data_IF_313977111646
#
_entry.id   IF_313977111646
#
_cell.length_a   1.000
_cell.length_b   1.000
_cell.length_c   1.000
_cell.angle_alpha   90.00
_cell.angle_beta   90.00
_cell.angle_gamma   90.00
#
_symmetry.space_group_name_H-M   'P 1'
#
loop_
_entity.id
_entity.type
_entity.pdbx_description
1 polymer ?
#
# COMPACT_ATOMS: atom_id res chain seq x y z
N UNK A 1 13.47 -16.60 3.26
CA UNK A 1 12.55 -15.53 3.27
C UNK A 1 12.61 -14.21 3.65
N UNK A 2 12.68 -13.71 2.18
CA UNK A 2 12.97 -12.05 2.51
C UNK A 2 11.50 -11.33 2.26
N UNK A 3 11.38 -10.48 3.21
CA UNK A 3 10.19 -9.22 3.10
C UNK A 3 10.68 -7.99 2.88
N UNK A 4 9.74 -7.24 2.28
CA UNK A 4 10.22 -5.66 2.16
C UNK A 4 9.15 -4.96 3.26
N UNK A 5 9.76 -4.13 3.99
CA UNK A 5 8.96 -3.79 4.58
C UNK A 5 8.99 -2.18 4.56
N UNK A 6 7.76 -1.65 4.09
CA UNK A 6 7.88 0.04 3.63
C UNK A 6 6.60 0.43 4.57
N UNK A 7 6.11 1.83 4.54
CA UNK A 7 5.71 2.79 4.97
C UNK A 7 5.54 4.02 5.06
N UNK A 8 4.51 4.55 5.15
CA UNK A 8 4.70 6.07 5.51
C UNK A 8 4.79 6.82 3.63
N UNK A 9 4.79 6.80 2.96
CA UNK A 9 5.16 7.04 1.75
C UNK A 9 4.37 8.49 1.36
N UNK A 10 3.19 8.57 1.76
CA UNK A 10 2.65 9.55 1.83
C UNK A 10 2.71 10.76 0.86
N UNK A 11 2.10 9.81 -0.33
CA UNK A 11 2.19 10.27 -1.63
C UNK A 11 0.92 11.67 -2.00
N UNK A 12 1.73 12.93 -1.98
CA UNK A 12 0.80 14.09 -2.07
C UNK A 12 -0.25 14.00 -3.59
N UNK A 13 -0.96 14.82 -3.42
CA UNK A 13 -1.82 15.20 -4.40
C UNK A 13 -1.21 15.93 -5.85
N UNK A 14 -0.62 16.70 -5.72
CA UNK A 14 0.31 17.78 -6.51
C UNK A 14 1.48 17.91 -5.99
N UNK A 15 1.83 17.84 -5.08
CA UNK A 15 3.24 18.21 -4.98
C UNK A 15 4.29 16.89 -5.23
N UNK A 16 5.08 17.06 -5.52
CA UNK A 16 6.86 16.59 -5.46
C UNK A 16 6.77 15.12 -6.19
N UNK A 17 5.44 15.04 -7.27
CA UNK A 17 5.68 13.47 -8.17
C UNK A 17 6.60 13.43 -8.76
N UNK A 18 7.20 14.12 -9.16
CA UNK A 18 8.57 14.12 -10.42
C UNK A 18 9.96 13.24 -9.09
N UNK A 19 9.55 14.20 -7.84
CA UNK A 19 10.99 12.86 -7.38
C UNK A 19 10.15 11.54 -6.30
N UNK A 20 9.12 11.72 -6.56
CA UNK A 20 8.30 10.42 -5.84
C UNK A 20 8.73 9.31 -7.33
N UNK A 21 8.60 9.67 -8.04
CA UNK A 21 8.26 8.75 -9.69
C UNK A 21 10.05 8.01 -9.51
N UNK A 22 10.92 9.36 -9.13
CA UNK A 22 12.44 8.65 -9.06
C UNK A 22 12.70 7.67 -7.84
N UNK A 23 11.85 7.85 -6.66
CA UNK A 23 12.48 7.74 -5.72
C UNK A 23 12.02 5.78 -5.96
N UNK A 24 10.96 5.74 -6.74
CA UNK A 24 10.34 4.85 -6.39
C UNK A 24 10.74 3.88 -7.56
N UNK A 25 11.38 4.81 -8.40
CA UNK A 25 12.05 4.01 -9.53
C UNK A 25 13.23 3.19 -8.86
N UNK A 26 13.89 4.35 -8.02
CA UNK A 26 14.82 3.43 -6.73
C UNK A 26 14.74 1.93 -6.09
N UNK A 27 13.31 2.22 -5.77
CA UNK A 27 12.51 1.58 -4.88
C UNK A 27 12.99 0.00 -5.47
N UNK A 28 11.71 0.14 -6.40
CA UNK A 28 11.81 -0.44 -7.26
C UNK A 28 12.71 -1.71 -8.14
N UNK A 29 13.94 -1.21 -8.50
CA UNK A 29 15.07 -1.69 -8.52
C UNK A 29 15.66 -2.39 -7.42
N UNK A 30 15.91 -1.69 -6.42
CA UNK A 30 16.78 -2.18 -4.80
C UNK A 30 15.83 -3.81 -4.37
N UNK A 31 14.17 -3.73 -4.44
CA UNK A 31 13.11 -4.75 -4.28
C UNK A 31 13.60 -5.91 -5.23
N UNK A 32 13.81 -5.76 -7.24
CA UNK A 32 14.15 -6.84 -7.44
C UNK A 32 15.56 -7.46 -7.55
N UNK A 33 16.52 -6.41 -7.11
CA UNK A 33 17.88 -6.95 -6.82
C UNK A 33 18.13 -7.48 -5.60
N UNK A 34 17.62 -7.39 -4.18
CA UNK A 34 17.04 -8.21 -3.29
C UNK A 34 16.51 -9.36 -3.54
N UNK A 35 15.63 -9.67 -4.38
CA UNK A 35 14.75 -10.69 -4.57
C UNK A 35 14.09 -11.06 -3.45
N UNK A 36 13.15 -10.03 -3.34
CA UNK A 36 12.22 -9.95 -1.68
C UNK A 36 11.17 -11.01 -2.60
N UNK A 37 10.76 -12.02 -1.25
CA UNK A 37 9.24 -12.67 -1.62
C UNK A 37 8.39 -12.08 -1.43
N UNK A 38 8.03 -11.61 -0.30
CA UNK A 38 6.75 -10.43 -0.18
C UNK A 38 6.95 -9.31 0.47
N UNK A 39 6.03 -8.20 0.11
CA UNK A 39 6.32 -6.81 0.15
C UNK A 39 5.27 -6.27 1.27
N UNK A 40 5.49 -6.13 2.46
CA UNK A 40 4.60 -5.33 3.24
C UNK A 40 4.24 -3.70 3.24
N UNK A 41 3.20 -3.30 3.10
CA UNK A 41 3.03 -1.81 3.28
C UNK A 41 2.19 -1.57 4.37
N UNK A 42 3.59 -0.99 5.23
CA UNK A 42 2.19 -0.58 6.79
C UNK A 42 1.02 0.77 6.99
N UNK A 43 1.16 1.46 5.65
CA UNK A 43 0.27 2.20 5.64
C UNK A 43 0.92 3.61 5.48
N UNK A 44 -0.43 4.66 5.68
CA UNK A 44 -0.07 6.02 5.49
C UNK A 44 1.01 6.17 3.85
N UNK A 45 0.08 5.65 3.13
CA UNK A 45 0.58 5.74 1.79
C UNK A 45 -0.30 7.08 0.86
N UNK A 46 -1.60 7.22 1.22
CA UNK A 46 -1.88 8.66 0.80
C UNK A 46 -1.28 9.77 2.00
N UNK A 47 -0.93 11.14 1.73
CA UNK A 47 -0.93 12.12 2.67
C UNK A 47 -2.06 12.77 3.49
N UNK A 48 -3.08 12.99 2.46
CA UNK A 48 -4.73 13.24 2.98
C UNK A 48 -5.86 12.08 1.99
N UNK A 49 -6.87 11.86 2.87
CA UNK A 49 -8.07 10.98 3.07
C UNK A 49 -9.11 11.77 1.77
N UNK A 50 -8.92 12.94 1.66
CA UNK A 50 -10.01 13.79 1.43
C UNK A 50 -10.31 14.53 0.02
N UNK A 51 -9.11 14.77 0.24
CA UNK A 51 -8.47 15.56 -1.06
C UNK A 51 -7.83 14.72 -2.29
N UNK A 52 -8.05 14.40 -2.86
CA UNK A 52 -8.20 13.16 -3.64
C UNK A 52 -7.68 13.79 -5.34
N UNK A 53 -6.44 13.68 -5.74
CA UNK A 53 -6.57 14.72 -7.15
C UNK A 53 -6.11 13.27 -8.75
N UNK A 54 -6.43 13.30 -9.49
CA UNK A 54 -6.52 12.24 -10.70
C UNK A 54 -4.86 11.77 -10.59
N UNK A 55 -3.91 12.83 -9.97
CA UNK A 55 -2.53 12.48 -10.54
C UNK A 55 -2.06 11.68 -9.38
N UNK A 56 -2.48 11.95 -8.48
CA UNK A 56 -2.68 11.39 -7.25
C UNK A 56 -3.00 9.61 -7.32
N UNK A 57 -4.01 9.74 -7.76
CA UNK A 57 -4.84 8.26 -8.35
C UNK A 57 -3.82 7.10 -9.36
N UNK A 58 -3.38 8.22 -10.71
CA UNK A 58 -2.47 7.41 -11.33
C UNK A 58 -1.37 7.06 -10.72
N UNK A 59 -0.62 7.74 -9.50
CA UNK A 59 1.15 7.42 -8.73
C UNK A 59 0.64 6.08 -7.65
N UNK A 60 -0.62 6.20 -7.38
CA UNK A 60 -1.09 5.46 -6.26
C UNK A 60 -1.26 4.06 -7.21
N UNK A 61 -2.11 4.10 -8.22
CA UNK A 61 -2.19 2.70 -9.13
C UNK A 61 -1.11 2.33 -9.44
N UNK A 62 -0.17 3.33 -10.33
CA UNK A 62 0.98 2.59 -10.58
C UNK A 62 2.49 2.25 -9.24
N UNK A 63 2.49 2.66 -8.49
CA UNK A 63 3.18 2.02 -7.70
C UNK A 63 2.46 1.04 -7.04
N UNK A 64 1.36 0.38 -6.92
CA UNK A 64 0.43 -0.71 -6.47
C UNK A 64 0.83 -1.40 -7.24
N UNK A 65 0.63 -1.58 -9.00
CA UNK A 65 0.57 -2.15 -9.76
C UNK A 65 2.32 -3.10 -10.21
N UNK A 66 3.17 -1.73 -9.86
CA UNK A 66 4.52 -1.73 -9.70
C UNK A 66 5.08 -3.07 -8.54
N UNK A 67 4.78 -2.72 -7.33
CA UNK A 67 4.90 -3.31 -6.26
C UNK A 67 4.41 -4.89 -6.53
N UNK A 68 3.29 -5.03 -7.19
CA UNK A 68 2.52 -6.53 -6.94
C UNK A 68 2.92 -7.44 -8.10
N UNK A 69 4.00 -6.42 -9.18
CA UNK A 69 4.36 -7.37 -10.55
C UNK A 69 5.11 -7.60 -9.82
N UNK A 70 6.42 -6.95 -9.09
CA UNK A 70 7.29 -7.55 -8.21
C UNK A 70 7.49 -8.90 -7.40
N UNK A 71 6.46 -9.03 -6.28
CA UNK A 71 6.12 -9.78 -5.67
C UNK A 71 4.92 -9.43 -4.56
N UNK A 72 4.12 -10.69 -4.17
CA UNK A 72 2.97 -10.79 -3.50
C UNK A 72 2.91 -9.70 -2.43
N UNK A 73 2.07 -8.69 -2.52
CA UNK A 73 1.91 -7.73 -1.53
C UNK A 73 0.89 -7.58 -1.01
N UNK A 74 0.86 -6.46 0.55
CA UNK A 74 0.15 -6.91 1.42
C UNK A 74 -0.16 -5.17 1.78
N UNK A 75 -1.17 -4.89 2.14
CA UNK A 75 -1.52 -3.18 2.19
C UNK A 75 -1.99 -3.34 3.40
N UNK A 76 -1.82 -2.39 4.18
CA UNK A 76 -2.83 -2.49 5.59
C UNK A 76 -2.96 -0.52 5.49
N UNK A 77 -4.18 -0.05 6.20
CA UNK A 77 -4.30 1.58 6.16
C UNK A 77 -3.61 2.00 7.08
N UNK A 78 -3.35 3.22 7.29
CA UNK A 78 -2.75 3.80 7.92
C UNK A 78 -3.95 4.91 8.29
N UNK A 79 -3.39 5.79 9.48
CA UNK A 79 -4.56 7.15 9.85
C UNK A 79 -4.41 8.13 8.89
N UNK A 80 -3.63 8.40 7.72
CA UNK A 80 -4.25 9.03 6.79
C UNK A 80 -4.66 8.61 5.71
N UNK A 81 -4.91 7.21 5.72
CA UNK A 81 -5.43 6.49 4.21
C UNK A 81 -6.97 6.31 4.70
N UNK A 82 -7.64 6.81 6.02
CA UNK A 82 -8.82 5.98 6.31
C UNK A 82 -9.70 6.92 7.16
N UNK A 83 -10.92 7.06 7.55
CA UNK A 83 -11.32 7.76 8.17
C UNK A 83 -11.59 7.40 9.59
N UNK A 84 -10.94 7.25 10.56
CA UNK A 84 -10.31 6.95 12.11
C UNK A 84 -12.15 7.01 12.63
N UNK A 85 -12.59 8.28 12.65
CA UNK A 85 -14.37 8.45 13.26
C UNK A 85 -15.21 7.96 12.64
N UNK A 86 -15.21 7.43 11.29
CA UNK A 86 -16.09 6.44 10.58
C UNK A 86 -15.95 5.42 9.68
N UNK A 87 -15.51 4.22 10.22
CA UNK A 87 -15.11 2.94 9.26
C UNK A 87 -15.91 2.61 8.47
N UNK A 88 -17.09 3.57 8.16
CA UNK A 88 -17.46 2.94 7.21
C UNK A 88 -17.35 3.91 5.81
N UNK A 89 -17.03 4.77 5.99
CA UNK A 89 -16.43 5.65 5.01
C UNK A 89 -15.30 5.04 4.19
N UNK A 90 -15.68 5.23 2.76
CA UNK A 90 -14.48 4.92 2.01
C UNK A 90 -13.22 5.75 2.12
N UNK A 91 -11.88 4.63 2.59
CA UNK A 91 -10.87 4.78 2.67
C UNK A 91 -10.13 5.38 1.50
N UNK A 92 -8.92 6.15 1.25
CA UNK A 92 -8.24 6.76 -0.57
C UNK A 92 -8.04 5.63 -1.09
N UNK A 93 -7.43 4.24 -0.87
CA UNK A 93 -6.81 3.36 -1.41
C UNK A 93 -7.78 2.01 -2.39
N UNK A 94 -9.04 1.63 -1.00
CA UNK A 94 -9.64 0.68 -1.55
C UNK A 94 -10.21 1.02 -3.05
N UNK A 95 -10.95 2.10 -3.36
CA UNK A 95 -11.35 1.97 -4.94
C UNK A 95 -10.20 2.24 -6.15
N UNK A 96 -9.06 2.29 -5.69
CA UNK A 96 -7.39 2.07 -6.56
C UNK A 96 -6.98 0.42 -6.53
N UNK A 97 -7.07 -0.15 -5.55
CA UNK A 97 -7.13 -1.55 -4.97
C UNK A 97 -7.87 -2.20 -6.12
N UNK A 98 -9.28 -1.92 -5.61
CA UNK A 98 -10.50 -2.74 -6.95
C UNK A 98 -10.58 -2.54 -7.77
N UNK A 99 -10.02 -1.20 -8.88
CA UNK A 99 -9.75 -0.65 -9.74
C UNK A 99 -8.54 -1.87 -10.89
N UNK A 100 -7.20 -2.00 -9.75
CA UNK A 100 -6.03 -2.85 -10.15
C UNK A 100 -6.62 -4.22 -10.03
N UNK A 101 -7.68 -4.86 -9.28
CA UNK A 101 -7.82 -6.26 -9.34
C UNK A 101 -6.82 -7.26 -9.26
N UNK A 102 -5.70 -6.99 -8.82
CA UNK A 102 -4.65 -7.97 -9.47
C UNK A 102 -4.91 -8.91 -8.39
N UNK A 103 -4.30 -10.15 -8.51
CA UNK A 103 -4.15 -11.55 -7.14
C UNK A 103 -3.01 -11.34 -6.53
N UNK A 104 -2.17 -10.16 -6.53
CA UNK A 104 -0.64 -9.94 -6.25
C UNK A 104 -0.54 -9.35 -5.04
N UNK A 105 -2.37 -8.20 -5.24
CA UNK A 105 -2.47 -7.22 -3.93
C UNK A 105 -3.48 -7.14 -3.46
N UNK A 106 -2.90 -7.55 -1.74
CA UNK A 106 -3.83 -7.86 -1.07
C UNK A 106 -4.05 -6.58 0.09
N UNK A 107 -5.56 -6.04 -0.18
CA UNK A 107 -5.63 -4.68 0.84
C UNK A 107 -6.37 -5.11 1.91
N UNK A 108 -6.01 -5.18 3.19
CA UNK A 108 -5.96 -5.85 4.60
C UNK A 108 -6.48 -4.47 5.74
N UNK A 109 -8.17 -4.50 5.88
CA UNK A 109 -8.58 -3.32 6.58
C UNK A 109 -9.16 -3.99 7.65
N UNK A 110 -8.95 -5.06 8.40
CA UNK A 110 -9.17 -5.72 9.49
C UNK A 110 -8.02 -6.31 10.11
N UNK A 111 -8.48 -5.90 11.38
CA UNK A 111 -7.68 -6.97 12.03
C UNK A 111 -7.66 -8.11 12.04
N UNK A 112 -6.38 -9.33 12.15
CA UNK A 112 -6.37 -11.18 12.42
C UNK A 112 -4.88 -11.46 11.73
N UNK A 113 -5.23 -12.62 11.62
CA UNK A 113 -4.55 -13.15 10.86
C UNK A 113 -4.68 -13.66 9.50
N UNK A 114 -3.26 -12.94 8.99
CA UNK A 114 -3.67 -13.37 7.28
C UNK A 114 -2.62 -14.26 6.63
N UNK A 115 -2.67 -15.05 6.25
CA UNK A 115 -2.30 -16.32 6.08
C UNK A 115 -1.16 -16.38 4.66
N UNK A 116 0.03 -15.96 4.76
CA UNK A 116 0.92 -15.70 3.66
C UNK A 116 1.05 -17.20 2.70
N UNK A 117 1.68 -17.70 3.67
CA UNK A 117 1.97 -19.24 3.07
C UNK A 117 2.14 -20.23 3.85
N UNK A 118 2.09 -21.69 3.82
CA UNK A 118 2.27 -22.97 4.91
C UNK A 118 2.52 -22.63 5.79
N UNK A 119 3.94 -21.67 5.75
CA UNK A 119 4.71 -21.59 6.91
C UNK A 119 4.70 -20.36 7.61
N UNK A 120 4.43 -18.89 6.76
CA UNK A 120 3.79 -17.95 7.43
C UNK A 120 2.81 -16.96 7.41
N UNK A 121 2.33 -16.09 8.35
CA UNK A 121 1.28 -15.31 8.65
C UNK A 121 1.51 -14.17 9.20
N UNK A 122 0.50 -12.89 8.67
CA UNK A 122 0.80 -11.86 9.34
C UNK A 122 -0.48 -11.74 10.22
N UNK A 123 0.12 -11.32 11.53
CA UNK A 123 -0.92 -10.73 12.39
C UNK A 123 -0.77 -9.61 12.19
N UNK A 124 -2.52 -8.66 11.68
CA UNK A 124 -2.25 -7.14 11.42
C UNK A 124 -3.34 -6.63 12.54
N UNK A 125 -3.01 -5.39 13.03
CA UNK A 125 -3.49 -4.73 13.71
C UNK A 125 -4.43 -3.72 12.79
N UNK A 126 -5.85 -3.35 12.50
CA UNK A 126 -6.04 -2.69 12.23
C UNK A 126 -6.15 -1.20 12.99
N UNK A 127 -5.90 -0.01 11.76
CA UNK A 127 -6.16 1.34 12.63
C UNK A 127 -7.53 1.61 13.17
N UNK A 128 -8.19 0.83 12.83
CA UNK A 128 -9.80 1.07 13.12
C UNK A 128 -10.31 0.08 14.32
N UNK A 129 -8.70 -0.77 14.74
CA UNK A 129 -9.51 -1.33 15.84
C UNK A 129 -8.80 -0.90 17.26
N UNK A 130 -8.91 0.62 17.84
CA UNK A 130 -8.62 1.48 19.10
C UNK A 130 -9.62 1.18 19.69
#
# INVERSE_FOLDING_TARGET
MKFAHIADTHIRNLKYHFEYKEVFRQLYESLRENEVDYIVHCGDIAHTKTQISPEFVDMCRDFFENLSSIAPTYVILGNHDGNLRNSSRQDALTPIAKAINSPSLHLIKDAGEVKIDEKFCLNVLSVFDE
#
